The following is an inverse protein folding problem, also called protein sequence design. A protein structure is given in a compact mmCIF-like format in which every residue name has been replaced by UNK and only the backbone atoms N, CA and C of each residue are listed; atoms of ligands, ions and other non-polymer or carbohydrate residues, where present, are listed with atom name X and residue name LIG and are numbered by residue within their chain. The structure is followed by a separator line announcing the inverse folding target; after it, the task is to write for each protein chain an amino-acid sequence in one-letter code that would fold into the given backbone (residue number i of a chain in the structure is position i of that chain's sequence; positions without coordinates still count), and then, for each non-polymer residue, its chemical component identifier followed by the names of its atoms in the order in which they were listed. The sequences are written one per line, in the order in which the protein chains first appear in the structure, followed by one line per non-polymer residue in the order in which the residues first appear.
data_IF_988354865403
#
_entry.id   IF_988354865403
#
_cell.length_a   1.000
_cell.length_b   1.000
_cell.length_c   1.000
_cell.angle_alpha   90.00
_cell.angle_beta   90.00
_cell.angle_gamma   90.00
#
_symmetry.space_group_name_H-M   'P 1'
#
loop_
_entity.id
_entity.type
_entity.pdbx_description
1 polymer ?
#
# COMPACT_ATOMS: atom_id res chain seq x y z
N UNK A 1 -27.12 6.53 -38.94
CA UNK A 1 -27.00 5.23 -39.71
C UNK A 1 -25.51 5.31 -40.14
N UNK A 2 -25.04 5.89 -41.12
CA UNK A 2 -23.90 5.33 -41.98
C UNK A 2 -22.61 5.04 -41.05
N UNK A 3 -22.40 5.82 -39.76
CA UNK A 3 -21.39 6.08 -38.83
C UNK A 3 -21.04 4.76 -37.63
N UNK A 4 -22.78 4.67 -37.40
CA UNK A 4 -23.17 3.32 -36.79
C UNK A 4 -22.41 2.23 -37.41
N UNK A 5 -22.49 1.74 -39.02
CA UNK A 5 -22.42 0.88 -39.76
C UNK A 5 -20.76 0.94 -39.73
N UNK A 6 -20.28 1.85 -40.27
CA UNK A 6 -18.89 1.67 -40.13
C UNK A 6 -18.15 0.85 -38.99
N UNK A 7 -18.54 1.81 -37.88
CA UNK A 7 -17.99 1.16 -36.78
C UNK A 7 -18.71 -0.36 -36.44
N UNK A 8 -19.93 -0.49 -36.31
CA UNK A 8 -19.63 -2.09 -35.90
C UNK A 8 -19.09 -2.51 -37.38
N UNK A 9 -18.54 -2.35 -38.59
CA UNK A 9 -17.63 -2.88 -39.65
C UNK A 9 -16.63 -3.74 -38.86
N UNK A 10 -15.50 -1.95 -38.23
CA UNK A 10 -14.02 -2.03 -38.03
C UNK A 10 -14.59 -3.30 -36.52
N UNK A 11 -15.32 -2.90 -35.83
CA UNK A 11 -15.20 -3.98 -34.85
C UNK A 11 -15.35 -5.57 -35.27
N UNK A 12 -16.15 -5.61 -36.38
CA UNK A 12 -16.05 -7.57 -36.68
C UNK A 12 -14.59 -7.52 -37.70
N UNK A 13 -14.19 -6.79 -38.33
CA UNK A 13 -12.60 -6.97 -38.93
C UNK A 13 -11.77 -6.83 -37.72
N UNK A 14 -11.66 -5.99 -37.19
CA UNK A 14 -10.56 -6.31 -35.62
C UNK A 14 -10.50 -7.41 -35.38
N UNK A 15 -11.53 -7.82 -34.95
CA UNK A 15 -12.23 -8.93 -34.38
C UNK A 15 -11.33 -10.44 -35.04
N UNK A 16 -11.95 -10.38 -36.14
CA UNK A 16 -11.65 -11.15 -37.61
C UNK A 16 -10.06 -11.12 -37.49
N UNK A 17 -9.54 -10.14 -37.24
CA UNK A 17 -8.11 -9.98 -37.16
C UNK A 17 -6.85 -10.66 -36.13
N UNK A 18 -7.90 -10.19 -35.23
CA UNK A 18 -7.13 -11.39 -33.64
C UNK A 18 -7.13 -12.98 -34.23
N UNK A 19 -8.20 -13.37 -34.38
CA UNK A 19 -8.08 -14.61 -35.08
C UNK A 19 -7.39 -15.08 -36.31
N UNK A 20 -7.12 -14.55 -37.19
CA UNK A 20 -6.27 -14.52 -38.30
C UNK A 20 -4.76 -14.58 -38.07
N UNK A 21 -4.16 -13.74 -36.74
CA UNK A 21 -3.04 -13.78 -36.58
C UNK A 21 -2.69 -14.47 -35.16
N UNK A 22 -3.58 -16.01 -35.02
CA UNK A 22 -3.67 -16.41 -33.50
C UNK A 22 -2.52 -16.46 -32.70
N UNK A 23 -1.34 -16.83 -33.56
CA UNK A 23 -0.11 -16.57 -32.96
C UNK A 23 0.41 -15.25 -31.95
N UNK A 24 0.38 -14.47 -32.83
CA UNK A 24 0.42 -13.57 -32.42
C UNK A 24 -0.18 -12.69 -31.42
N UNK A 25 -1.46 -12.46 -31.87
CA UNK A 25 -2.34 -12.34 -30.74
C UNK A 25 -2.51 -13.16 -29.26
N UNK A 26 -2.10 -14.38 -29.63
CA UNK A 26 -2.05 -15.00 -28.40
C UNK A 26 -1.14 -14.78 -27.51
N UNK A 27 0.40 -14.18 -28.21
CA UNK A 27 1.24 -14.36 -27.43
C UNK A 27 1.19 -12.73 -26.62
N UNK A 28 0.36 -11.67 -27.38
CA UNK A 28 0.18 -10.35 -26.63
C UNK A 28 -0.77 -10.37 -25.29
N UNK A 29 -1.81 -11.11 -25.68
CA UNK A 29 -2.61 -11.66 -24.67
C UNK A 29 -2.18 -12.22 -23.39
N UNK A 30 -1.36 -13.38 -23.34
CA UNK A 30 -0.26 -14.14 -22.36
C UNK A 30 0.14 -12.83 -22.28
N UNK A 31 1.22 -11.94 -22.50
CA UNK A 31 2.27 -11.19 -21.75
C UNK A 31 1.20 -9.68 -21.12
N UNK A 32 -0.27 -9.61 -22.16
CA UNK A 32 -1.10 -8.66 -21.64
C UNK A 32 -1.53 -8.89 -19.65
N UNK A 33 -1.97 -10.70 -19.83
CA UNK A 33 -2.49 -10.81 -18.80
C UNK A 33 -1.52 -11.37 -17.57
N UNK A 34 -0.49 -11.75 -17.97
CA UNK A 34 1.07 -11.71 -17.06
C UNK A 34 1.19 -10.36 -16.39
N UNK A 35 1.28 -9.23 -17.52
CA UNK A 35 1.43 -8.27 -16.68
C UNK A 35 0.49 -7.10 -15.63
N UNK A 36 -0.82 -7.56 -15.99
CA UNK A 36 -1.80 -7.44 -15.43
C UNK A 36 -2.26 -8.07 -13.82
N UNK A 37 -1.54 -9.54 -13.96
CA UNK A 37 -1.68 -10.19 -12.81
C UNK A 37 -0.47 -9.60 -11.64
N UNK A 38 0.81 -9.54 -12.51
CA UNK A 38 1.72 -8.99 -11.11
C UNK A 38 1.64 -7.38 -11.18
N UNK A 39 0.91 -6.42 -11.72
CA UNK A 39 0.22 -5.26 -11.27
C UNK A 39 -0.50 -5.11 -10.19
N UNK A 40 -1.86 -6.18 -10.55
CA UNK A 40 -2.64 -6.91 -9.32
C UNK A 40 -2.07 -7.02 -8.46
N UNK A 41 -0.76 -7.69 -8.33
CA UNK A 41 -0.20 -8.45 -7.06
C UNK A 41 0.52 -7.15 -6.11
N UNK A 42 1.33 -6.83 -6.92
CA UNK A 42 1.89 -5.31 -6.47
C UNK A 42 0.80 -3.87 -6.12
N UNK A 43 -0.17 -4.06 -6.26
CA UNK A 43 -1.14 -3.17 -6.04
C UNK A 43 -1.82 -3.78 -4.16
N UNK A 44 -2.24 -5.14 -4.39
CA UNK A 44 -2.62 -5.07 -3.75
C UNK A 44 -1.33 -5.39 -2.37
N UNK A 45 -0.17 -5.93 -2.58
CA UNK A 45 0.58 -5.72 -1.46
C UNK A 45 0.78 -4.32 -1.31
N UNK A 46 1.13 -3.78 -1.70
CA UNK A 46 0.85 -1.96 -1.45
C UNK A 46 -0.01 -1.57 -0.51
N UNK A 47 -1.34 -2.69 -0.96
CA UNK A 47 -2.26 -1.60 0.05
C UNK A 47 -2.03 -2.89 1.22
N UNK A 48 -2.04 -3.98 1.21
CA UNK A 48 -1.79 -4.80 2.64
C UNK A 48 -0.63 -4.30 3.57
N UNK A 49 0.36 -3.55 2.88
CA UNK A 49 1.45 -2.91 3.66
C UNK A 49 0.65 -1.73 4.11
N UNK A 50 0.42 -1.03 3.40
CA UNK A 50 -0.12 0.63 4.32
C UNK A 50 -0.99 0.03 5.49
N UNK A 51 -2.32 -0.52 5.35
CA UNK A 51 -2.74 -1.18 6.45
C UNK A 51 -2.08 -1.41 7.20
N UNK A 52 -1.14 -2.48 7.39
CA UNK A 52 -0.28 -2.86 8.46
C UNK A 52 0.67 -1.28 9.22
N UNK A 53 1.25 -1.07 8.04
CA UNK A 53 1.78 0.32 8.88
C UNK A 53 0.80 1.04 9.50
N UNK A 54 -0.50 1.41 9.54
CA UNK A 54 -1.39 2.44 10.08
C UNK A 54 -2.33 1.34 10.95
N UNK A 55 -1.85 -0.06 11.29
CA UNK A 55 -2.02 -1.01 12.27
C UNK A 55 -1.26 -0.40 13.68
N UNK A 56 -0.23 -0.53 12.99
CA UNK A 56 1.22 -0.28 13.95
C UNK A 56 1.04 0.78 14.67
N UNK A 57 1.21 1.99 13.74
CA UNK A 57 0.95 3.39 14.21
C UNK A 57 -0.17 3.66 15.05
N UNK A 58 -1.27 2.54 15.56
CA UNK A 58 -2.54 3.00 16.13
C UNK A 58 -1.91 2.24 17.25
N UNK A 59 -0.90 1.53 17.68
CA UNK A 59 -0.23 0.84 18.16
C UNK A 59 1.06 1.30 18.96
N UNK A 60 1.64 1.42 18.41
CA UNK A 60 3.04 2.63 18.48
C UNK A 60 2.76 3.59 19.42
N UNK A 61 3.72 4.12 20.14
CA UNK A 61 3.24 4.64 21.62
C UNK A 61 5.04 5.53 21.90
N UNK A 62 4.79 6.85 22.02
CA UNK A 62 6.09 7.26 22.90
C UNK A 62 5.38 7.21 24.30
N UNK A 63 6.88 6.19 24.92
CA UNK A 63 6.51 6.32 26.29
C UNK A 63 7.72 7.55 26.79
N UNK A 64 7.40 8.70 27.57
CA UNK A 64 8.28 9.97 27.95
C UNK A 64 8.12 9.22 29.43
N UNK A 65 9.47 9.59 29.85
CA UNK A 65 9.35 9.47 31.35
C UNK A 65 9.95 10.57 31.80
N UNK A 66 9.43 11.26 32.86
CA UNK A 66 9.28 12.13 33.47
C UNK A 66 10.43 12.22 34.65
N UNK A 67 11.14 13.47 35.05
CA UNK A 67 12.10 13.46 36.41
C UNK A 67 11.45 12.84 37.30
N UNK A 68 12.34 12.37 38.39
CA UNK A 68 11.58 11.69 39.60
C UNK A 68 11.07 13.09 40.65
N UNK A 69 11.36 14.06 40.53
CA UNK A 69 11.56 15.36 41.27
C UNK A 69 10.87 16.63 40.38
N UNK A 70 9.88 15.94 39.12
CA UNK A 70 9.21 16.86 38.70
C UNK A 70 7.68 17.30 39.93
N UNK A 71 7.47 18.67 39.78
CA UNK A 71 6.10 18.75 40.57
C UNK A 71 4.84 18.88 39.52
N UNK A 72 3.67 19.51 39.80
CA UNK A 72 2.39 19.23 39.03
C UNK A 72 2.57 20.86 37.69
N UNK A 73 2.92 21.79 38.17
CA UNK A 73 3.70 22.41 37.16
C UNK A 73 4.48 22.12 36.26
N UNK A 74 5.73 21.59 36.79
CA UNK A 74 6.71 21.01 35.78
C UNK A 74 5.63 19.66 34.68
N UNK A 75 5.08 18.98 34.84
CA UNK A 75 4.26 18.11 34.23
C UNK A 75 3.34 18.65 33.45
N UNK A 76 2.54 19.69 34.14
CA UNK A 76 1.91 20.56 33.13
C UNK A 76 2.69 21.23 31.70
N UNK A 77 3.58 22.10 32.34
CA UNK A 77 4.57 22.54 30.98
C UNK A 77 5.18 21.77 29.97
N UNK A 78 6.11 20.02 30.71
CA UNK A 78 6.05 19.45 30.13
C UNK A 78 4.96 18.93 28.80
N UNK A 79 3.66 18.91 29.59
CA UNK A 79 2.59 18.22 28.45
C UNK A 79 2.16 19.49 27.54
N UNK A 80 2.02 20.74 27.93
CA UNK A 80 1.75 21.85 26.79
C UNK A 80 2.88 21.87 25.91
N UNK A 81 3.98 21.59 26.12
CA UNK A 81 5.11 21.40 25.02
C UNK A 81 4.98 20.46 24.36
N UNK A 82 4.52 19.06 24.58
CA UNK A 82 4.16 18.34 23.28
C UNK A 82 3.35 18.34 22.91
N UNK A 83 1.95 18.74 23.40
CA UNK A 83 0.89 19.19 22.73
C UNK A 83 1.40 20.24 21.54
N UNK A 84 2.23 21.26 21.67
CA UNK A 84 2.52 22.47 20.27
C UNK A 84 3.57 21.39 19.10
N UNK A 85 3.65 20.60 19.43
CA UNK A 85 4.69 19.23 18.43
C UNK A 85 3.65 19.60 17.26
N UNK A 86 3.81 19.60 16.41
CA UNK A 86 3.00 18.65 14.88
C UNK A 86 2.47 17.84 14.97
N UNK A 87 3.32 16.60 15.27
CA UNK A 87 2.84 15.12 14.70
C UNK A 87 2.54 15.15 16.00
N UNK A 88 1.52 15.51 16.86
CA UNK A 88 1.20 14.48 18.31
C UNK A 88 -0.54 14.25 18.02
N UNK A 89 -0.62 13.37 18.44
CA UNK A 89 -2.07 12.99 17.87
C UNK A 89 -2.90 12.96 19.41
N UNK A 90 -2.12 12.33 20.61
CA UNK A 90 -2.77 12.42 21.75
C UNK A 90 -1.64 12.09 22.43
N UNK A 91 -2.15 12.67 23.59
CA UNK A 91 -1.21 12.83 25.01
C UNK A 91 -1.63 12.66 26.68
N UNK A 92 -1.56 11.08 26.82
CA UNK A 92 -2.32 10.74 28.00
C UNK A 92 -1.17 10.41 29.36
N UNK A 93 -1.31 11.15 30.16
CA UNK A 93 -0.38 10.52 31.64
C UNK A 93 -1.29 9.73 32.27
N UNK A 94 0.31 8.99 32.93
CA UNK A 94 0.36 7.91 33.48
C UNK A 94 0.88 8.02 35.00
N UNK A 95 0.42 8.19 35.61
CA UNK A 95 1.01 8.09 37.55
C UNK A 95 1.87 6.85 37.34
N UNK A 96 3.12 7.18 38.01
CA UNK A 96 3.95 5.79 38.62
C UNK A 96 3.44 5.30 39.94
N UNK A 97 1.80 5.37 40.16
CA UNK A 97 1.21 4.80 41.01
C UNK A 97 0.24 3.68 40.19
N UNK A 98 -0.56 4.17 39.05
CA UNK A 98 -1.11 3.71 38.18
C UNK A 98 -0.35 2.46 37.42
N UNK A 99 0.60 2.87 36.92
CA UNK A 99 1.59 1.78 36.10
C UNK A 99 1.95 1.26 37.69
N UNK A 100 2.37 1.16 38.63
CA UNK A 100 2.76 0.17 39.38
C UNK A 100 1.64 -0.58 39.68
N UNK A 101 0.62 -0.22 39.82
CA UNK A 101 -0.63 -1.30 39.69
C UNK A 101 -1.03 -2.40 38.57
N UNK A 102 -1.24 -1.58 37.01
CA UNK A 102 -0.62 -2.27 36.26
C UNK A 102 -0.13 -3.30 36.22
N UNK A 103 1.26 -3.39 36.30
CA UNK A 103 2.23 -4.23 36.41
C UNK A 103 1.72 -5.28 37.41
N UNK A 104 1.29 -5.09 38.47
CA UNK A 104 1.39 -5.94 39.79
C UNK A 104 0.04 -6.79 39.18
N UNK A 105 -1.36 -6.20 38.69
CA UNK A 105 -1.95 -7.21 38.16
C UNK A 105 -1.80 -7.62 36.96
N UNK A 106 -0.84 -7.30 36.37
CA UNK A 106 -0.65 -8.43 34.80
C UNK A 106 0.18 -9.66 35.36
N UNK A 107 1.18 -9.76 36.20
CA UNK A 107 1.94 -11.06 36.82
C UNK A 107 2.18 -10.88 38.25
N UNK A 108 1.67 -12.14 38.29
CA UNK A 108 2.62 -12.35 40.05
C UNK A 108 3.67 -12.37 40.15
N UNK A 109 4.33 -12.27 39.26
CA UNK A 109 5.82 -12.67 39.89
C UNK A 109 6.49 -10.78 39.49
N UNK A 110 5.47 -9.55 39.25
CA UNK A 110 5.29 -8.59 39.29
C UNK A 110 5.09 -8.13 40.78
N UNK A 111 4.05 -8.64 41.07
CA UNK A 111 3.37 -8.37 42.30
C UNK A 111 4.36 -8.53 43.74
N UNK A 112 4.71 -9.87 43.69
CA UNK A 112 5.70 -10.33 44.37
C UNK A 112 6.94 -9.45 44.69
N UNK A 113 7.23 -8.78 43.73
CA UNK A 113 8.67 -8.03 43.54
C UNK A 113 8.43 -6.47 43.80
N UNK A 114 7.04 -6.16 43.43
CA UNK A 114 6.87 -4.73 44.21
C UNK A 114 6.04 -4.78 45.37
N UNK A 115 5.64 -5.46 45.91
CA UNK A 115 5.08 -5.69 47.17
C UNK A 115 5.70 -5.01 48.71
N UNK A 116 6.90 -5.05 48.56
CA UNK A 116 7.82 -4.30 49.45
C UNK A 116 8.85 -2.88 49.34
N UNK A 117 7.78 -2.21 47.55
CA UNK A 117 8.55 -0.99 47.39
C UNK A 117 7.67 0.20 47.96
N UNK A 118 7.91 0.81 48.60
CA UNK A 118 7.60 2.23 48.68
C UNK A 118 7.24 3.05 48.22
N UNK A 119 6.40 4.06 48.04
CA UNK A 119 6.37 4.85 47.00
C UNK A 119 7.19 6.05 46.60
N UNK A 120 8.43 6.37 47.69
CA UNK A 120 10.14 7.16 47.84
C UNK A 120 10.75 6.06 46.83
N UNK A 121 10.79 4.73 46.99
CA UNK A 121 11.91 3.92 46.98
C UNK A 121 11.93 3.46 45.16
N UNK A 122 10.20 3.35 44.68
CA UNK A 122 10.00 2.98 43.45
C UNK A 122 11.00 3.60 42.43
N UNK A 123 11.36 2.56 41.60
CA UNK A 123 12.34 3.41 40.14
C UNK A 123 10.98 3.69 39.39
N UNK A 124 9.77 3.11 39.29
CA UNK A 124 8.94 4.12 38.19
C UNK A 124 8.72 5.44 38.57
N UNK A 125 8.91 5.52 37.22
CA UNK A 125 8.68 7.21 37.37
C UNK A 125 7.33 7.63 36.39
N UNK A 126 6.61 9.15 36.68
CA UNK A 126 5.71 9.39 35.98
C UNK A 126 5.78 8.98 34.44
N UNK A 127 4.81 9.02 33.66
CA UNK A 127 5.02 8.79 32.05
C UNK A 127 3.93 9.70 30.91
N UNK A 128 4.27 10.06 30.31
CA UNK A 128 3.40 10.67 29.10
C UNK A 128 3.41 9.33 27.91
N UNK A 129 2.69 9.28 27.60
CA UNK A 129 2.03 8.17 26.55
C UNK A 129 1.63 8.90 25.40
N UNK A 130 2.58 8.96 24.26
CA UNK A 130 2.12 10.14 23.52
C UNK A 130 1.92 9.45 21.61
N UNK A 131 0.98 9.45 21.27
CA UNK A 131 0.66 8.84 20.02
C UNK A 131 0.80 10.09 19.11
N UNK A 132 1.83 9.28 18.05
CA UNK A 132 1.83 10.40 16.81
C UNK A 132 0.78 10.15 15.66
N UNK A 133 0.89 11.13 15.10
CA UNK A 133 -0.09 11.27 13.74
C UNK A 133 0.58 10.24 12.42
N UNK A 134 1.84 10.73 12.32
CA UNK A 134 2.66 10.04 11.47
C UNK A 134 4.21 9.23 11.78
N UNK A 135 3.75 7.88 11.81
CA UNK A 135 5.12 6.99 12.14
C UNK A 135 6.12 7.26 11.11
N UNK A 136 6.25 7.92 9.96
CA UNK A 136 8.02 8.06 9.75
C UNK A 136 8.24 9.01 9.91
N UNK A 137 7.65 9.55 10.82
CA UNK A 137 8.36 11.02 12.05
C UNK A 137 8.47 10.73 12.95
N UNK A 138 8.40 9.61 14.00
CA UNK A 138 8.20 9.31 15.60
C UNK A 138 9.78 9.49 15.68
N UNK A 139 10.78 9.28 14.98
CA UNK A 139 11.85 9.45 15.63
C UNK A 139 12.39 11.13 15.81
N UNK A 140 12.15 11.73 15.03
CA UNK A 140 12.15 13.18 14.81
C UNK A 140 11.48 13.75 16.21
N UNK A 141 10.14 13.41 16.23
CA UNK A 141 9.17 13.75 17.41
C UNK A 141 9.68 13.58 18.98
N UNK A 142 9.85 11.93 18.52
CA UNK A 142 10.92 11.61 20.08
C UNK A 142 12.10 12.21 20.26
N UNK A 143 12.99 12.52 19.64
CA UNK A 143 14.03 13.41 19.74
C UNK A 143 13.91 15.26 20.32
N UNK A 144 12.42 15.83 19.55
CA UNK A 144 12.57 16.92 19.97
C UNK A 144 11.45 16.85 21.35
N UNK A 145 10.49 15.71 21.60
CA UNK A 145 10.06 15.38 23.02
C UNK A 145 11.39 15.58 24.25
N UNK A 146 12.61 14.58 23.91
CA UNK A 146 13.73 14.21 24.34
C UNK A 146 14.24 15.39 24.92
N UNK A 147 14.10 16.71 24.61
CA UNK A 147 14.99 18.35 24.69
C UNK A 147 14.35 19.03 25.36
N UNK A 148 12.85 18.51 25.95
CA UNK A 148 11.85 19.04 26.58
C UNK A 148 12.55 18.91 28.17
N UNK A 149 12.52 20.20 28.84
CA UNK A 149 13.30 20.10 30.21
C UNK A 149 12.00 19.53 31.52
N UNK A 150 12.25 18.82 31.91
CA UNK A 150 11.73 17.81 33.02
C UNK A 150 11.02 16.32 32.30
N UNK A 151 11.97 16.15 30.77
CA UNK A 151 11.76 14.58 30.36
C UNK A 151 12.90 14.51 31.05
N UNK A 152 12.85 12.71 31.66
CA UNK A 152 14.11 12.24 31.76
C UNK A 152 14.79 11.16 30.48
N UNK A 153 14.18 10.62 30.21
CA UNK A 153 14.18 9.50 28.82
C UNK A 153 12.86 9.03 28.00
N UNK A 154 12.88 8.88 26.83
CA UNK A 154 12.17 8.80 25.71
C UNK A 154 12.20 7.38 25.24
N UNK A 155 11.26 6.44 24.83
CA UNK A 155 11.43 5.68 24.65
C UNK A 155 9.92 5.19 23.45
N UNK A 156 10.54 4.83 22.30
CA UNK A 156 9.36 4.24 21.24
C UNK A 156 9.56 2.85 20.45
N UNK A 157 10.64 2.35 21.15
CA UNK A 157 10.55 0.60 20.17
C UNK A 157 11.56 1.28 19.45
N UNK A 158 12.58 2.19 19.39
CA UNK A 158 13.85 2.76 19.03
C UNK A 158 14.57 1.30 18.18
N UNK A 159 15.15 1.54 16.82
CA UNK A 159 15.47 0.31 15.93
C UNK A 159 14.68 -0.30 15.54
N UNK A 160 13.50 -1.09 15.64
CA UNK A 160 12.31 -1.87 15.04
C UNK A 160 11.43 -1.00 14.56
N UNK A 161 11.12 0.21 14.98
CA UNK A 161 10.25 1.16 14.16
C UNK A 161 10.64 1.46 13.02
N UNK A 162 11.95 1.96 13.00
CA UNK A 162 12.64 2.65 11.96
C UNK A 162 12.99 1.70 10.98
N UNK A 163 13.33 0.44 11.40
CA UNK A 163 13.63 -0.94 10.44
C UNK A 163 12.64 -1.05 9.35
N UNK A 164 11.14 -1.42 10.37
CA UNK A 164 9.66 -1.35 9.64
C UNK A 164 9.82 -0.35 8.53
N UNK A 165 9.47 0.94 9.00
CA UNK A 165 9.41 2.27 7.93
C UNK A 165 9.92 1.45 6.81
N UNK A 166 11.77 1.11 6.98
CA UNK A 166 12.28 1.31 6.20
C UNK A 166 11.99 0.03 4.99
N UNK A 167 11.72 -1.33 5.48
CA UNK A 167 11.19 -2.19 5.00
C UNK A 167 9.83 -2.11 4.22
N UNK A 168 8.89 -0.80 4.65
CA UNK A 168 7.55 -0.75 3.68
C UNK A 168 7.86 0.03 2.68
N UNK A 169 8.79 1.39 2.88
CA UNK A 169 9.59 1.94 1.78
C UNK A 169 10.24 1.31 0.65
N UNK A 170 10.68 0.19 1.12
CA UNK A 170 11.77 -0.62 0.36
C UNK A 170 11.18 -1.12 -0.79
N UNK A 171 10.06 -1.69 0.08
CA UNK A 171 8.63 -2.58 -0.79
C UNK A 171 7.72 -1.64 -1.71
N UNK A 172 7.18 -0.53 -0.62
CA UNK A 172 6.38 0.44 -1.76
C UNK A 172 7.21 0.87 -2.83
N UNK A 173 8.67 1.18 -3.09
CA UNK A 173 9.17 1.99 -3.96
C UNK A 173 9.65 0.88 -5.37
N UNK A 174 10.04 -0.54 -4.98
CA UNK A 174 10.08 -1.73 -5.83
C UNK A 174 9.07 -2.00 -6.01
N UNK A 175 7.73 -1.55 -5.18
CA UNK A 175 6.46 -2.51 -6.49
C UNK A 175 6.11 -1.61 -7.45
N UNK A 176 6.29 0.06 -7.16
CA UNK A 176 6.12 1.40 -8.33
C UNK A 176 7.03 0.79 -9.51
N UNK A 177 8.46 0.69 -9.46
CA UNK A 177 9.53 0.27 -10.44
C UNK A 177 9.28 -0.85 -11.19
N UNK A 178 8.68 -1.85 -10.48
CA UNK A 178 7.61 -2.63 -11.08
C UNK A 178 6.84 -2.42 -12.09
N UNK A 179 6.15 -1.59 -11.09
CA UNK A 179 4.62 -1.57 -12.41
C UNK A 179 4.92 -0.71 -13.44
N UNK A 180 6.04 0.17 -13.33
CA UNK A 180 6.65 0.82 -14.27
C UNK A 180 7.31 0.30 -15.41
N UNK A 181 8.00 -0.42 -15.09
CA UNK A 181 8.75 -1.47 -15.59
C UNK A 181 7.96 -2.43 -16.91
N UNK A 182 6.93 -2.52 -16.31
CA UNK A 182 5.84 -3.69 -16.65
C UNK A 182 5.08 -2.74 -17.50
N UNK A 183 4.34 -1.94 -17.73
CA UNK A 183 3.84 -0.86 -18.34
C UNK A 183 4.80 -0.69 -19.62
N UNK A 184 6.14 0.03 -19.29
CA UNK A 184 6.86 0.14 -20.53
C UNK A 184 6.94 -0.93 -21.73
N UNK A 185 7.06 -2.25 -20.71
CA UNK A 185 7.07 -3.38 -21.68
C UNK A 185 6.01 -4.17 -22.55
N UNK A 186 5.11 -3.83 -21.92
CA UNK A 186 3.12 -4.22 -22.28
C UNK A 186 3.18 -3.22 -23.39
N UNK A 187 3.31 -1.37 -23.44
CA UNK A 187 2.76 -0.84 -24.26
C UNK A 187 4.32 -1.11 -25.80
N UNK A 188 5.01 -1.69 -25.32
CA UNK A 188 6.28 -1.88 -25.90
C UNK A 188 5.50 -3.37 -26.72
N UNK A 189 5.16 -4.30 -26.35
CA UNK A 189 4.86 -5.78 -27.32
C UNK A 189 3.49 -5.02 -27.92
N UNK A 190 2.87 -4.24 -27.30
CA UNK A 190 1.30 -4.02 -28.28
C UNK A 190 2.23 -3.34 -29.44
N UNK A 191 2.65 -2.02 -29.38
CA UNK A 191 3.10 -1.43 -30.21
C UNK A 191 3.60 -2.25 -31.60
N UNK A 192 4.46 -3.26 -30.74
CA UNK A 192 5.50 -4.39 -31.87
C UNK A 192 3.76 -5.10 -32.76
N UNK A 193 3.43 -5.65 -32.21
CA UNK A 193 2.18 -6.75 -33.11
C UNK A 193 1.57 -5.90 -33.56
N UNK A 194 1.39 -4.13 -33.59
CA UNK A 194 0.24 -3.87 -34.13
C UNK A 194 1.08 -3.53 -35.44
N UNK A 195 2.65 -3.04 -35.27
CA UNK A 195 3.37 -2.97 -36.13
C UNK A 195 3.31 -3.89 -37.85
N UNK A 196 3.99 -5.24 -37.01
CA UNK A 196 3.70 -6.46 -37.80
C UNK A 196 1.90 -6.54 -38.29
N UNK A 197 0.98 -5.91 -37.42
CA UNK A 197 -0.48 -6.37 -38.22
C UNK A 197 -0.03 -5.16 -39.46
N UNK A 198 0.22 -4.44 -39.36
CA UNK A 198 -0.28 -2.99 -39.97
C UNK A 198 1.04 -3.33 -41.57
N UNK A 199 2.09 -4.44 -41.15
CA UNK A 199 2.89 -4.76 -42.11
C UNK A 199 2.38 -6.06 -43.04
N UNK A 200 1.66 -6.90 -42.36
CA UNK A 200 0.94 -7.82 -43.13
C UNK A 200 0.05 -7.63 -43.75
N UNK A 201 -0.72 -6.07 -43.84
CA UNK A 201 -2.06 -5.98 -44.69
C UNK A 201 -1.70 -4.76 -45.09
N UNK A 202 -0.41 -4.61 -45.48
CA UNK A 202 0.20 -2.90 -46.45
C UNK A 202 -0.23 -3.04 -47.91
N UNK A 203 -0.51 -4.02 -48.47
CA UNK A 203 -1.58 -4.29 -49.22
C UNK A 203 -3.14 -4.01 -49.33
N UNK A 204 -3.61 -3.96 -48.43
CA UNK A 204 -4.85 -3.42 -48.04
C UNK A 204 -4.86 -2.34 -47.97
N UNK A 205 -4.31 -1.74 -47.18
CA UNK A 205 -3.80 0.04 -46.72
C UNK A 205 -3.53 0.55 -48.23
N UNK A 206 -2.42 -0.05 -48.58
CA UNK A 206 -2.34 0.71 -50.14
C UNK A 206 -3.45 0.63 -51.29
N UNK A 207 -4.19 -0.21 -51.26
CA UNK A 207 -5.80 -0.12 -51.86
C UNK A 207 -6.18 1.06 -51.23
N UNK A 208 -6.87 0.74 -50.31
CA UNK A 208 -7.70 2.43 -49.20
C UNK A 208 -6.97 3.43 -49.73
N UNK A 209 -5.79 4.13 -49.64
CA UNK A 209 -5.03 4.72 -50.03
C UNK A 209 -5.26 5.02 -51.43
N UNK A 210 -4.96 4.62 -52.40
CA UNK A 210 -5.56 4.75 -53.79
C UNK A 210 -6.99 5.35 -53.86
N UNK A 211 -8.12 4.64 -53.02
CA UNK A 211 -9.19 5.10 -53.33
C UNK A 211 -9.80 6.44 -52.69
N UNK A 212 -8.87 6.81 -52.08
CA UNK A 212 -8.71 8.07 -51.83
C UNK A 212 -9.29 8.11 -49.55
N UNK A 213 -9.24 7.06 -49.17
CA UNK A 213 -9.01 6.56 -47.77
C UNK A 213 -8.73 7.58 -46.76
N UNK A 214 -9.09 8.29 -46.18
CA UNK A 214 -8.90 8.96 -45.40
C UNK A 214 -7.34 8.35 -43.91
N UNK A 215 -6.53 9.35 -43.69
CA UNK A 215 -5.45 8.43 -42.70
C UNK A 215 -6.33 7.84 -41.09
N UNK A 216 -7.30 8.66 -40.88
CA UNK A 216 -8.20 8.25 -39.95
C UNK A 216 -8.80 6.72 -39.86
N UNK A 217 -9.66 6.84 -41.21
CA UNK A 217 -10.36 5.34 -41.66
C UNK A 217 -9.46 4.43 -41.42
N UNK A 218 -8.23 4.44 -41.61
CA UNK A 218 -7.14 3.20 -41.85
C UNK A 218 -6.69 3.02 -41.04
N UNK A 219 -6.71 4.11 -39.94
CA UNK A 219 -5.76 4.00 -38.16
C UNK A 219 -7.13 3.08 -37.41
N UNK A 220 -8.16 3.35 -37.61
CA UNK A 220 -9.26 3.00 -37.06
C UNK A 220 -9.67 1.14 -36.45
N UNK A 221 -9.31 1.00 -37.56
CA UNK A 221 -8.73 -1.10 -37.21
C UNK A 221 -7.81 -1.34 -36.25
N UNK A 222 -7.10 -0.79 -36.40
CA UNK A 222 -6.06 -1.06 -35.41
C UNK A 222 -5.85 -1.18 -34.39
N UNK A 223 -6.56 0.48 -33.74
CA UNK A 223 -6.77 1.12 -32.24
C UNK A 223 -8.33 0.10 -32.33
N UNK A 224 -8.65 -0.01 -32.52
CA UNK A 224 -9.83 -1.61 -32.37
C UNK A 224 -9.28 -3.02 -31.58
N UNK A 225 -8.10 -3.05 -32.39
CA UNK A 225 -7.56 -4.31 -32.52
C UNK A 225 -6.69 -4.70 -30.99
N UNK A 226 -5.70 -3.09 -30.87
CA UNK A 226 -5.50 -2.95 -29.54
C UNK A 226 -6.46 -3.12 -28.15
N UNK A 227 -7.65 -2.56 -28.72
CA UNK A 227 -8.58 -2.37 -27.63
C UNK A 227 -8.97 -3.69 -27.29
N UNK A 228 -9.34 -4.66 -28.48
CA UNK A 228 -9.67 -5.86 -28.07
C UNK A 228 -8.91 -6.96 -27.51
N UNK A 229 -7.37 -6.47 -28.07
CA UNK A 229 -6.20 -7.53 -27.58
C UNK A 229 -6.59 -6.74 -25.66
N UNK A 230 -6.57 -5.74 -25.34
CA UNK A 230 -6.54 -5.38 -23.93
C UNK A 230 -7.74 -5.85 -23.38
N UNK A 231 -9.21 -5.91 -23.95
CA UNK A 231 -10.00 -6.62 -23.01
C UNK A 231 -9.80 -7.68 -23.14
N UNK A 232 -9.59 -8.93 -23.88
CA UNK A 232 -9.05 -10.07 -23.77
C UNK A 232 -8.11 -10.63 -22.46
N UNK A 233 -6.99 -9.62 -22.72
CA UNK A 233 -5.76 -10.10 -21.82
C UNK A 233 -6.17 -9.74 -20.48
N UNK A 234 -7.13 -8.77 -20.08
CA UNK A 234 -7.80 -8.46 -18.83
C UNK A 234 -8.46 -9.49 -18.11
N UNK A 235 -9.17 -10.20 -18.95
CA UNK A 235 -10.79 -11.23 -18.28
C UNK A 235 -9.60 -11.91 -16.78
N UNK A 236 -8.50 -12.54 -17.62
CA UNK A 236 -8.12 -13.48 -16.81
C UNK A 236 -7.91 -12.87 -15.32
N UNK A 237 -6.53 -11.84 -15.53
CA UNK A 237 -6.11 -10.85 -14.51
C UNK A 237 -7.74 -10.58 -13.71
N UNK A 238 -8.65 -10.07 -13.63
CA UNK A 238 -9.64 -9.69 -12.84
C UNK A 238 -10.14 -10.38 -12.55
N UNK A 239 -10.55 -11.96 -12.86
CA UNK A 239 -11.22 -13.35 -12.43
C UNK A 239 -9.99 -13.89 -11.10
N UNK A 240 -8.70 -13.70 -11.91
CA UNK A 240 -7.56 -14.29 -10.39
C UNK A 240 -7.64 -13.49 -9.43
N UNK A 241 -7.41 -11.81 -9.59
CA UNK A 241 -7.05 -11.14 -8.73
C UNK A 241 -8.52 -10.75 -7.79
N UNK A 242 -9.80 -10.89 -8.21
CA UNK A 242 -10.50 -10.50 -7.21
C UNK A 242 -10.86 -12.20 -6.73
N UNK A 243 -11.29 -13.33 -7.07
CA UNK A 243 -11.66 -14.44 -6.84
C UNK A 243 -10.53 -15.06 -5.78
N UNK A 244 -9.12 -14.89 -6.74
CA UNK A 244 -7.99 -15.09 -5.62
C UNK A 244 -7.73 -14.44 -4.39
N UNK A 245 -7.98 -13.54 -4.48
CA UNK A 245 -7.92 -12.43 -2.85
C UNK A 245 -8.93 -12.64 -2.04
N UNK A 246 -10.24 -12.86 -2.47
CA UNK A 246 -11.30 -13.05 -1.98
C UNK A 246 -11.51 -14.65 -0.75
N UNK A 247 -10.76 -15.60 -2.00
CA UNK A 247 -10.40 -16.26 -1.27
C UNK A 247 -8.54 -16.89 0.03
N UNK A 248 -7.90 -15.92 -0.54
CA UNK A 248 -7.06 -15.93 0.32
C UNK A 248 -7.78 -15.40 1.81
N UNK A 249 -8.37 -14.20 1.71
CA UNK A 249 -9.22 -13.56 2.79
C UNK A 249 -9.72 -14.39 3.40
N UNK A 250 -10.65 -15.46 2.82
CA UNK A 250 -11.61 -15.85 4.01
C UNK A 250 -10.91 -17.47 4.43
N UNK A 251 -9.72 -17.73 3.78
CA UNK A 251 -9.11 -19.06 4.08
C UNK A 251 -8.12 -18.77 5.24
N UNK A 252 -7.94 -17.26 5.14
CA UNK A 252 -6.95 -16.77 6.79
C UNK A 252 -8.07 -15.82 7.39
N UNK A 253 -9.07 -15.97 7.14
CA UNK A 253 -10.19 -15.32 8.11
C UNK A 253 -9.73 -13.79 8.16
N UNK A 254 -8.88 -13.22 7.16
CA UNK A 254 -8.96 -12.16 7.47
C UNK A 254 -7.45 -11.61 7.73
N UNK A 255 -6.69 -12.93 8.74
CA UNK A 255 -5.70 -12.76 9.36
C UNK A 255 -3.97 -13.76 8.84
N UNK A 256 -2.95 -12.91 8.44
CA UNK A 256 -1.84 -13.71 7.45
C UNK A 256 -1.44 -14.90 8.40
N UNK A 257 -0.80 -14.48 9.67
CA UNK A 257 0.17 -15.27 10.20
C UNK A 257 -0.11 -14.92 11.67
N UNK A 258 -0.65 -13.83 12.42
CA UNK A 258 -0.81 -13.36 13.47
C UNK A 258 -2.01 -12.61 13.65
N UNK A 259 -3.19 -12.41 14.89
CA UNK A 259 -3.87 -11.40 15.34
C UNK A 259 -3.80 -9.92 14.49
N UNK A 260 -1.99 -9.62 15.00
CA UNK A 260 -1.53 -8.02 14.71
C UNK A 260 -1.76 -8.22 12.59
N UNK A 261 -1.33 -9.06 11.94
CA UNK A 261 -1.22 -8.66 10.44
C UNK A 261 -2.72 -9.08 10.04
N UNK A 262 -3.40 -8.19 9.79
CA UNK A 262 -5.01 -7.98 9.72
C UNK A 262 -4.75 -7.74 7.70
N UNK A 263 -5.30 -8.51 6.91
CA UNK A 263 -5.62 -8.46 5.26
C UNK A 263 -6.52 -7.11 5.33
N UNK A 264 -6.51 -6.36 4.35
CA UNK A 264 -7.48 -5.48 3.70
C UNK A 264 -8.88 -6.09 3.40
N UNK A 265 -9.88 -5.55 3.27
CA UNK A 265 -11.19 -5.84 3.05
C UNK A 265 -11.44 -6.57 1.78
N UNK A 266 -11.57 -7.15 1.02
CA UNK A 266 -11.71 -7.30 -0.09
C UNK A 266 -12.61 -6.35 -0.70
N UNK A 267 -13.67 -5.51 -0.28
CA UNK A 267 -13.99 -4.36 -0.74
C UNK A 267 -13.56 -4.03 -1.96
N UNK A 268 -12.05 -3.27 -1.49
CA UNK A 268 -10.77 -2.03 -2.67
C UNK A 268 -11.03 -2.70 -3.60
N UNK A 269 -10.85 -3.83 -4.04
CA UNK A 269 -10.33 -4.62 -4.79
C UNK A 269 -11.31 -5.64 -5.89
N UNK A 270 -13.01 -4.89 -5.28
CA UNK A 270 -13.98 -5.52 -6.10
C UNK A 270 -14.97 -4.93 -6.89
N UNK A 271 -14.62 -3.71 -6.08
CA UNK A 271 -15.41 -2.16 -7.02
C UNK A 271 -14.67 -1.08 -7.59
#
# INVERSE_FOLDING_TARGET
MKALRILSRNIRDSFKSVFRNFSLSLASISCITITLIVVSIAIILTYNVNNFATLIEKDVTIVTFLNVDIDNEGRKAVSTAINKLDNIESVTFESKVDIAKEMMDSSETFKNIMQDWSEEDSPIQDTYLVKVKDIEQIGKTADSIKKIEGVSLVKYGEGMVEQLISIFEVVRNISIGVVVALIVVTAFLITNTIKITIFSRRREIDIMRLVGASNLNIKIPFIFEGLFLGILGSIIPIIVTVYGYVALYNNFNGQLISPFIKLVEPEPFVF
#
